data_IF_299795683498
#
_entry.id   IF_299795683498
#
_cell.length_a   1.000
_cell.length_b   1.000
_cell.length_c   1.000
_cell.angle_alpha   90.00
_cell.angle_beta   90.00
_cell.angle_gamma   90.00
#
_symmetry.space_group_name_H-M   'P 1'
#
loop_
_entity.id
_entity.type
_entity.pdbx_description
1 polymer ?
#
# COMPACT_ATOMS: atom_id res chain seq x y z
N UNK A 1 -4.44 -22.21 14.96
CA UNK A 1 -3.33 -21.25 15.29
C UNK A 1 -2.54 -20.47 13.76
N UNK A 2 -2.28 -19.24 14.25
CA UNK A 2 -1.80 -18.93 12.73
C UNK A 2 -0.34 -19.64 12.30
N UNK A 3 -0.41 -19.78 11.09
CA UNK A 3 1.22 -20.01 10.74
C UNK A 3 2.37 -19.31 11.26
N UNK A 4 3.00 -20.46 11.16
CA UNK A 4 4.88 -19.48 11.88
C UNK A 4 5.30 -18.31 11.01
N UNK A 5 5.02 -18.53 9.97
CA UNK A 5 5.37 -17.39 8.98
C UNK A 5 4.77 -15.72 9.22
N UNK A 6 2.85 -16.27 9.51
CA UNK A 6 2.60 -15.25 9.73
C UNK A 6 3.68 -13.98 10.82
N UNK A 7 3.93 -14.04 11.72
CA UNK A 7 4.40 -12.95 12.52
C UNK A 7 5.62 -12.81 12.02
N UNK A 8 6.43 -13.17 11.65
CA UNK A 8 7.66 -12.56 10.65
C UNK A 8 7.04 -11.90 9.72
N UNK A 9 6.35 -12.04 8.67
CA UNK A 9 5.55 -11.43 8.20
C UNK A 9 4.98 -9.72 8.23
N UNK A 10 3.89 -9.69 9.17
CA UNK A 10 3.74 -8.60 9.85
C UNK A 10 4.56 -7.96 10.09
N UNK A 11 5.89 -8.58 11.06
CA UNK A 11 7.09 -7.60 11.21
C UNK A 11 7.81 -6.73 9.99
N UNK A 12 7.89 -7.58 9.28
CA UNK A 12 8.41 -7.15 7.71
C UNK A 12 7.70 -5.83 7.74
N UNK A 13 6.36 -6.25 7.26
CA UNK A 13 5.29 -5.15 6.70
C UNK A 13 5.56 -4.21 7.67
N UNK A 14 5.55 -3.74 8.97
CA UNK A 14 5.82 -2.82 10.19
C UNK A 14 6.90 -2.07 9.79
N UNK A 15 8.28 -3.41 9.88
CA UNK A 15 9.69 -2.23 9.23
C UNK A 15 9.73 -1.53 8.32
N UNK A 16 8.83 -2.05 7.05
CA UNK A 16 8.59 -1.44 5.84
C UNK A 16 8.21 -0.42 5.90
N UNK A 17 6.74 -0.13 7.08
CA UNK A 17 5.91 1.04 7.08
C UNK A 17 6.52 1.90 7.59
N UNK A 18 7.66 1.65 8.53
CA UNK A 18 8.41 2.40 9.29
C UNK A 18 9.80 2.99 8.54
N UNK A 19 10.27 2.37 7.88
CA UNK A 19 10.79 2.83 6.86
C UNK A 19 10.94 3.83 5.42
N UNK A 20 9.56 3.35 5.00
CA UNK A 20 8.90 4.19 4.03
C UNK A 20 8.79 6.02 3.82
N UNK A 21 8.85 6.56 5.52
CA UNK A 21 9.21 8.00 5.53
C UNK A 21 10.68 8.53 5.64
N UNK A 22 11.72 7.28 5.77
CA UNK A 22 13.07 7.29 6.12
C UNK A 22 13.53 7.47 4.45
N UNK A 23 12.89 7.07 3.45
CA UNK A 23 13.47 6.55 2.36
C UNK A 23 12.74 8.13 1.55
N UNK A 24 11.66 8.41 1.60
CA UNK A 24 11.25 9.77 1.31
C UNK A 24 11.91 10.56 1.90
N UNK A 25 12.18 10.94 2.97
CA UNK A 25 13.26 12.01 3.18
C UNK A 25 14.68 12.06 2.22
N UNK A 26 15.51 10.59 2.70
CA UNK A 26 16.63 10.85 2.49
C UNK A 26 16.81 10.72 0.32
N UNK A 27 15.24 10.32 -0.17
CA UNK A 27 15.22 10.55 -1.45
C UNK A 27 15.52 12.47 -1.83
N UNK A 28 15.02 13.17 -1.07
CA UNK A 28 15.04 14.59 -0.79
C UNK A 28 16.33 15.19 -1.03
N UNK A 29 16.73 14.35 0.13
CA UNK A 29 18.33 14.32 0.59
C UNK A 29 19.43 14.57 -0.84
N UNK A 30 19.04 13.86 -1.62
CA UNK A 30 19.87 13.85 -2.74
C UNK A 30 19.11 14.10 -3.79
N UNK A 31 18.30 15.30 -4.14
CA UNK A 31 17.56 15.59 -5.02
C UNK A 31 17.34 14.47 -5.80
N UNK A 32 16.75 13.53 -5.90
CA UNK A 32 15.84 12.14 -6.32
C UNK A 32 14.48 13.22 -7.01
N UNK A 33 14.90 12.97 -8.71
CA UNK A 33 13.61 13.27 -9.47
C UNK A 33 13.54 12.18 -10.07
N UNK A 34 12.15 11.68 -10.13
CA UNK A 34 11.92 10.45 -11.32
C UNK A 34 12.32 10.63 -12.47
N UNK A 35 12.55 10.06 -13.29
CA UNK A 35 12.96 10.28 -14.80
C UNK A 35 11.42 10.74 -15.26
N UNK A 36 10.65 10.43 -15.46
CA UNK A 36 9.23 10.56 -15.65
C UNK A 36 8.84 11.89 -15.61
N UNK A 37 9.23 12.78 -14.06
CA UNK A 37 9.35 13.85 -14.05
C UNK A 37 9.54 15.14 -14.24
N UNK A 38 11.52 14.80 -14.83
CA UNK A 38 12.15 15.04 -15.34
C UNK A 38 11.71 15.61 -17.19
N UNK A 39 11.30 14.43 -17.59
CA UNK A 39 10.76 14.24 -18.88
C UNK A 39 9.73 15.30 -18.87
N UNK A 40 8.80 15.11 -18.13
CA UNK A 40 7.34 16.05 -18.63
C UNK A 40 7.72 17.81 -18.37
N UNK A 41 8.68 18.01 -17.08
CA UNK A 41 9.32 19.22 -16.90
C UNK A 41 10.17 19.76 -18.10
N UNK A 42 10.79 18.89 -19.21
CA UNK A 42 11.34 18.89 -20.27
C UNK A 42 10.46 19.63 -21.21
N UNK A 43 9.37 18.73 -21.79
CA UNK A 43 8.26 19.15 -22.25
C UNK A 43 7.48 20.13 -22.09
N UNK A 44 7.23 20.57 -20.74
CA UNK A 44 6.31 21.27 -20.64
C UNK A 44 5.40 20.95 -20.48
N UNK A 45 5.14 19.23 -20.26
CA UNK A 45 3.60 18.30 -19.51
C UNK A 45 3.63 19.01 -18.75
N UNK A 46 4.18 19.31 -17.31
CA UNK A 46 3.75 19.53 -16.28
C UNK A 46 2.98 20.55 -15.98
N UNK A 47 2.48 21.62 -16.53
CA UNK A 47 1.37 22.24 -16.76
C UNK A 47 -0.22 22.21 -17.16
N UNK A 48 -0.17 20.75 -18.11
CA UNK A 48 -0.79 20.72 -18.37
C UNK A 48 -1.43 18.95 -18.11
N UNK A 49 -0.96 19.02 -16.80
CA UNK A 49 -1.48 17.44 -16.15
C UNK A 49 -2.53 17.98 -15.20
N UNK A 50 -3.63 17.67 -15.96
CA UNK A 50 -4.77 17.86 -14.96
C UNK A 50 -4.98 16.13 -14.49
N UNK A 51 -4.98 15.83 -12.94
CA UNK A 51 -5.11 15.11 -12.29
C UNK A 51 -6.30 14.20 -12.41
N UNK A 52 -6.46 13.20 -13.38
CA UNK A 52 -7.19 12.31 -13.91
C UNK A 52 -7.82 11.44 -12.47
N UNK A 53 -7.07 10.97 -11.55
CA UNK A 53 -7.42 10.13 -10.46
C UNK A 53 -7.42 10.89 -8.80
N UNK A 54 -9.31 11.12 -8.26
CA UNK A 54 -8.77 11.07 -6.80
C UNK A 54 -8.56 9.90 -6.33
N UNK A 55 -6.91 10.41 -6.08
CA UNK A 55 -6.36 9.36 -5.05
C UNK A 55 -7.05 9.90 -3.34
N UNK A 56 -7.19 8.88 -2.49
CA UNK A 56 -7.14 9.05 -1.03
C UNK A 56 -6.41 9.86 -0.11
N UNK A 57 -5.33 9.24 -0.97
CA UNK A 57 -3.81 10.63 -0.47
C UNK A 57 -2.90 10.16 -1.45
N UNK A 58 -3.07 11.20 -2.27
CA UNK A 58 -2.15 11.67 -3.07
C UNK A 58 -0.62 12.10 -2.91
N UNK A 59 0.31 11.87 -3.10
CA UNK A 59 1.50 11.90 -2.98
C UNK A 59 2.06 11.18 -1.61
N UNK A 60 1.01 10.21 -1.22
CA UNK A 60 1.10 9.89 0.50
C UNK A 60 0.78 10.70 1.41
N UNK A 61 0.24 12.03 0.77
CA UNK A 61 0.30 13.30 1.32
C UNK A 61 -1.35 12.52 2.33
N UNK A 62 -1.48 13.45 3.61
CA UNK A 62 -2.77 13.42 4.73
C UNK A 62 -2.65 15.03 4.61
N UNK A 63 -4.05 15.92 4.94
CA UNK A 63 -4.48 16.90 5.25
C UNK A 63 -3.77 17.29 6.50
N UNK A 64 -3.30 18.29 7.34
CA UNK A 64 -2.72 18.86 8.41
C UNK A 64 -1.33 17.94 8.78
N UNK A 65 -0.78 16.60 7.94
CA UNK A 65 0.30 16.20 7.98
C UNK A 65 1.20 16.45 7.70
N UNK A 66 2.56 17.09 8.06
CA UNK A 66 3.39 17.04 7.34
C UNK A 66 4.45 15.59 6.80
N UNK A 67 5.37 15.69 5.48
CA UNK A 67 5.52 14.84 4.33
C UNK A 67 5.57 13.52 5.22
N UNK A 68 6.67 13.47 6.53
CA UNK A 68 6.91 12.07 6.99
C UNK A 68 5.77 11.36 7.49
N UNK A 69 5.10 12.23 8.57
CA UNK A 69 3.88 11.49 9.25
C UNK A 69 2.93 10.92 8.22
N UNK A 70 2.74 11.82 6.95
CA UNK A 70 1.80 11.79 6.14
C UNK A 70 2.32 9.99 5.21
N UNK A 71 3.38 10.58 4.88
CA UNK A 71 3.62 9.40 4.14
C UNK A 71 3.58 7.81 5.06
N UNK A 72 3.55 8.01 6.91
CA UNK A 72 3.49 6.97 7.51
C UNK A 72 1.84 6.36 7.50
N UNK A 73 1.51 7.13 8.00
CA UNK A 73 -0.33 7.41 7.73
C UNK A 73 -0.62 6.25 6.83
N UNK A 74 -0.40 7.23 5.35
CA UNK A 74 -0.70 6.63 4.02
C UNK A 74 -0.36 5.38 3.67
N UNK A 75 0.94 5.09 4.35
CA UNK A 75 1.65 3.52 4.21
C UNK A 75 1.11 2.45 5.21
N UNK A 76 0.28 2.93 6.05
CA UNK A 76 0.11 2.35 7.39
C UNK A 76 -1.59 1.45 6.61
N UNK A 77 -2.30 2.17 6.29
CA UNK A 77 -3.52 2.80 6.00
C UNK A 77 -3.81 1.73 4.60
N UNK A 78 -2.89 1.69 3.92
CA UNK A 78 -3.03 1.27 2.32
C UNK A 78 -2.39 0.32 2.50
N UNK A 79 -1.27 -0.46 3.35
CA UNK A 79 -1.00 -1.72 3.95
C UNK A 79 -2.67 -2.80 4.48
N UNK A 80 -2.88 -2.59 5.74
CA UNK A 80 -3.99 -2.39 6.26
C UNK A 80 -5.64 -2.49 5.54
N UNK A 81 -5.77 -1.89 4.38
CA UNK A 81 -6.70 -2.17 3.63
C UNK A 81 -6.35 -2.96 2.53
N UNK A 82 -5.03 -3.18 2.21
CA UNK A 82 -4.62 -4.40 1.43
C UNK A 82 -4.95 -5.59 2.10
N UNK A 83 -4.26 -5.87 2.67
CA UNK A 83 -4.47 -6.76 3.61
C UNK A 83 -6.14 -7.82 4.04
N UNK A 84 -6.98 -6.34 4.75
CA UNK A 84 -7.92 -6.67 4.84
C UNK A 84 -8.67 -6.86 3.39
N UNK A 85 -8.84 -6.75 2.02
CA UNK A 85 -9.15 -6.88 0.92
C UNK A 85 -8.30 -8.32 0.94
N UNK A 86 -7.15 -8.82 0.65
CA UNK A 86 -7.39 -10.38 0.70
C UNK A 86 -7.40 -11.28 1.56
N UNK A 87 -7.51 -10.65 2.75
CA UNK A 87 -8.10 -11.94 3.74
C UNK A 87 -9.82 -11.56 3.17
N UNK A 88 -10.37 -11.07 3.44
CA UNK A 88 -11.62 -10.75 3.13
C UNK A 88 -12.22 -11.69 2.00
N UNK A 89 -11.47 -11.56 1.02
CA UNK A 89 -11.42 -12.05 -0.61
C UNK A 89 -11.23 -14.04 -0.23
N UNK A 90 -10.02 -14.23 0.65
CA UNK A 90 -9.58 -15.06 0.88
C UNK A 90 -10.51 -15.99 1.61
N UNK A 91 -11.24 -15.85 2.44
CA UNK A 91 -12.54 -16.13 3.36
C UNK A 91 -13.55 -16.33 2.35
N UNK A 92 -14.05 -15.16 1.73
CA UNK A 92 -15.16 -15.77 0.74
C UNK A 92 -14.93 -17.04 0.01
N UNK A 93 -13.59 -17.16 -0.80
CA UNK A 93 -13.56 -18.02 -1.96
C UNK A 93 -13.50 -19.31 -0.58
N UNK A 94 -12.29 -19.43 0.97
CA UNK A 94 -12.91 -20.66 1.60
C UNK A 94 -13.75 -21.10 1.72
N UNK A 95 -15.02 -20.32 1.83
CA UNK A 95 -16.13 -21.12 2.30
C UNK A 95 -16.70 -21.64 1.40
N UNK A 96 -16.72 -21.75 0.80
CA UNK A 96 -17.40 -22.43 -0.21
C UNK A 96 -16.81 -24.28 -0.87
N UNK A 97 -15.30 -24.34 -0.61
CA UNK A 97 -14.58 -25.20 -0.35
C UNK A 97 -14.60 -25.76 0.71
N UNK A 98 -14.78 -25.36 1.73
CA UNK A 98 -15.50 -26.38 3.24
C UNK A 98 -16.87 -26.65 2.85
N UNK A 99 -17.66 -26.31 2.42
CA UNK A 99 -18.65 -26.95 2.38
C UNK A 99 -18.84 -27.83 1.13
N UNK A 100 -18.16 -27.96 0.04
CA UNK A 100 -18.26 -29.34 -1.00
C UNK A 100 -17.77 -30.42 -0.56
N UNK A 101 -16.59 -30.17 0.60
CA UNK A 101 -16.51 -31.11 1.53
C UNK A 101 -17.03 -32.05 2.15
N UNK A 102 -17.73 -31.07 2.94
CA UNK A 102 -18.63 -31.72 3.95
C UNK A 102 -20.10 -32.58 3.43
N UNK A 103 -20.21 -32.20 2.22
CA UNK A 103 -21.39 -32.56 1.51
C UNK A 103 -20.86 -34.11 1.00
N UNK A 104 -19.93 -34.38 0.27
CA UNK A 104 -19.19 -35.51 -0.14
C UNK A 104 -18.65 -36.67 1.10
N UNK A 105 -18.56 -35.67 2.40
CA UNK A 105 -18.20 -36.63 3.45
C UNK A 105 -19.37 -37.51 4.23
N UNK A 106 -20.85 -37.00 3.58
CA UNK A 106 -22.41 -37.58 4.09
C UNK A 106 -23.03 -38.67 3.28
N UNK A 107 -22.17 -38.92 1.87
CA UNK A 107 -22.51 -39.79 1.23
C UNK A 107 -21.67 -41.19 0.72
#
# INVERSE_FOLDING_TARGET
MAPDWFPKAVAVLVALALLAPVFGWAAGQVGYAEPLENAAEATGAVEEAEPVESAPFPDYGVPGLGSAPGTLVSALVGTGLTLLVAFGIGRVLGSDADTDTDTDAVR
#
